data_IF_827337091691
#
_entry.id   IF_827337091691
#
_cell.length_a   1.000
_cell.length_b   1.000
_cell.length_c   1.000
_cell.angle_alpha   90.00
_cell.angle_beta   90.00
_cell.angle_gamma   90.00
#
_symmetry.space_group_name_H-M   'P 1'
#
loop_
_entity.id
_entity.type
_entity.pdbx_description
1 polymer ?
#
# COMPACT_ATOMS: atom_id res chain seq x y z
N UNK A 1 -26.36 -6.06 -3.50
CA UNK A 1 -25.27 -5.12 -4.27
C UNK A 1 -23.92 -5.42 -3.78
N UNK A 2 -23.57 -6.45 -4.57
CA UNK A 2 -22.02 -7.01 -4.31
C UNK A 2 -21.28 -5.17 -5.08
N UNK A 3 -21.25 -4.51 -4.02
CA UNK A 3 -19.77 -3.86 -3.89
C UNK A 3 -18.68 -3.60 -4.66
N UNK A 4 -18.58 -3.63 -6.06
CA UNK A 4 -17.29 -3.73 -6.98
C UNK A 4 -16.07 -2.85 -6.74
N UNK A 5 -15.67 -3.76 -5.05
CA UNK A 5 -14.54 -2.40 -4.92
C UNK A 5 -13.38 -3.11 -5.95
N UNK A 6 -12.40 -2.30 -6.92
CA UNK A 6 -12.32 -2.63 -7.81
C UNK A 6 -10.67 -3.28 -7.49
N UNK A 7 -10.43 -4.75 -8.02
CA UNK A 7 -10.02 -5.73 -7.56
C UNK A 7 -8.33 -5.34 -7.41
N UNK A 8 -7.94 -4.12 -8.14
CA UNK A 8 -6.98 -3.05 -7.45
C UNK A 8 -6.77 -2.86 -6.09
N UNK A 9 -8.04 -1.95 -5.34
CA UNK A 9 -8.04 -1.83 -4.08
C UNK A 9 -7.64 -2.80 -2.86
N UNK A 10 -8.47 -4.26 -3.45
CA UNK A 10 -8.41 -5.58 -2.87
C UNK A 10 -6.39 -5.66 -2.19
N UNK A 11 -5.78 -5.50 -3.37
CA UNK A 11 -4.52 -6.11 -3.25
C UNK A 11 -3.76 -4.37 -2.41
N UNK A 12 -4.01 -3.32 -2.78
CA UNK A 12 -3.54 -1.93 -2.75
C UNK A 12 -3.33 -1.85 -1.11
N UNK A 13 -4.45 -1.77 -0.45
CA UNK A 13 -4.78 -1.45 1.09
C UNK A 13 -4.05 -2.23 1.76
N UNK A 14 -3.86 -3.66 1.91
CA UNK A 14 -2.96 -4.11 2.59
C UNK A 14 -1.28 -3.94 2.13
N UNK A 15 -1.05 -3.66 0.98
CA UNK A 15 0.24 -3.42 1.02
C UNK A 15 0.55 -2.18 1.42
N UNK A 16 -0.04 -1.25 1.32
CA UNK A 16 -0.38 0.22 1.75
C UNK A 16 0.04 0.01 3.33
N UNK A 17 -1.04 -0.65 4.07
CA UNK A 17 -0.78 -1.03 5.73
C UNK A 17 0.66 -1.92 6.07
N UNK A 18 1.28 -2.82 5.02
CA UNK A 18 2.27 -3.60 5.09
C UNK A 18 3.55 -2.64 5.26
N UNK A 19 3.35 -1.81 4.57
CA UNK A 19 4.67 -0.39 4.06
C UNK A 19 4.16 0.73 5.58
N UNK A 20 3.60 1.35 5.97
CA UNK A 20 3.12 1.93 6.74
C UNK A 20 3.78 1.00 8.47
N UNK A 21 3.39 0.30 8.65
CA UNK A 21 3.75 -0.97 9.31
C UNK A 21 5.34 -1.47 9.82
N UNK A 22 5.77 -1.51 8.34
CA UNK A 22 7.42 -1.42 8.37
C UNK A 22 7.85 -0.23 8.55
N UNK A 23 7.34 1.06 8.06
CA UNK A 23 8.14 2.53 8.59
C UNK A 23 7.67 2.38 9.78
N UNK A 24 6.69 2.09 10.44
CA UNK A 24 6.43 2.69 12.02
C UNK A 24 7.16 1.35 13.11
N UNK A 25 7.90 0.42 12.76
CA UNK A 25 8.71 -0.80 12.73
C UNK A 25 10.23 0.08 12.89
N UNK A 26 10.71 -0.11 11.63
CA UNK A 26 11.92 0.68 11.13
C UNK A 26 11.95 2.19 12.05
N UNK A 27 11.30 3.21 12.66
CA UNK A 27 11.37 3.81 13.29
C UNK A 27 11.47 3.58 14.99
N UNK A 28 10.38 2.72 15.22
CA UNK A 28 9.96 2.62 16.72
C UNK A 28 11.67 1.52 17.11
N UNK A 29 12.13 0.65 16.51
CA UNK A 29 13.22 -0.07 16.92
C UNK A 29 14.81 0.06 16.81
N UNK A 30 14.72 1.48 15.82
CA UNK A 30 16.50 1.91 15.14
C UNK A 30 16.75 0.54 13.83
N UNK A 31 15.61 0.19 13.38
CA UNK A 31 15.86 -1.12 12.37
C UNK A 31 15.89 -0.48 11.03
N UNK A 32 16.44 0.68 10.49
CA UNK A 32 16.78 1.39 9.29
C UNK A 32 16.43 -0.15 7.60
N UNK A 33 16.90 -1.23 8.23
CA UNK A 33 15.91 -2.34 7.05
C UNK A 33 14.79 -2.01 7.12
N UNK A 34 14.06 -2.38 8.02
CA UNK A 34 12.26 -1.79 7.41
C UNK A 34 12.14 -0.86 7.17
N UNK A 35 12.85 0.38 7.59
CA UNK A 35 12.42 1.61 6.84
C UNK A 35 12.82 1.81 5.55
N UNK A 36 14.15 0.93 4.75
CA UNK A 36 14.64 0.83 3.50
C UNK A 36 13.83 -0.23 2.84
N UNK A 37 13.15 -0.91 3.31
CA UNK A 37 11.88 -2.72 3.05
C UNK A 37 10.72 -1.62 2.42
N UNK A 38 10.13 -0.47 3.18
CA UNK A 38 8.67 0.06 2.93
C UNK A 38 8.86 0.73 2.00
N UNK A 39 9.51 1.38 0.94
CA UNK A 39 9.27 2.12 -0.31
C UNK A 39 8.76 0.55 -0.82
N UNK A 40 9.35 -0.91 -0.70
CA UNK A 40 8.84 -1.59 -1.62
C UNK A 40 7.52 -2.36 -1.69
N UNK A 41 6.76 -1.63 -0.87
CA UNK A 41 5.19 -1.65 -0.03
C UNK A 41 4.45 -0.91 -0.66
N UNK A 42 4.59 0.58 -0.40
CA UNK A 42 4.05 1.66 -0.31
C UNK A 42 3.72 1.74 -1.72
N UNK A 43 5.04 2.08 -2.39
CA UNK A 43 4.54 2.27 -4.06
C UNK A 43 4.21 1.59 -4.95
N UNK A 44 3.87 0.25 -5.05
CA UNK A 44 3.31 -0.66 -5.88
C UNK A 44 2.21 -0.42 -4.95
N UNK A 45 1.64 -0.31 -3.75
CA UNK A 45 0.08 0.16 -2.39
C UNK A 45 -0.13 1.04 -3.55
N UNK A 46 0.42 2.33 -3.96
CA UNK A 46 -0.08 3.60 -4.28
C UNK A 46 -0.05 3.84 -5.58
N UNK A 47 0.32 3.11 -6.43
CA UNK A 47 0.24 2.84 -7.74
C UNK A 47 -0.93 1.86 -8.40
N UNK A 48 -1.48 0.88 -7.64
CA UNK A 48 -2.56 -0.35 -7.29
C UNK A 48 -3.79 1.20 -6.88
N UNK A 49 -3.52 1.69 -6.12
CA UNK A 49 -4.73 2.75 -5.12
C UNK A 49 -5.03 3.36 -6.59
N UNK A 50 -3.94 4.04 -7.33
CA UNK A 50 -4.10 5.33 -8.39
C UNK A 50 -4.79 4.51 -10.02
N UNK A 51 -4.41 3.00 -10.04
CA UNK A 51 -4.70 2.53 -11.16
C UNK A 51 -6.60 2.17 -10.41
N UNK A 52 -6.73 1.40 -9.40
CA UNK A 52 -8.35 1.55 -9.10
C UNK A 52 -9.41 2.87 -8.89
N UNK A 53 -8.59 3.76 -8.70
CA UNK A 53 -9.49 4.81 -8.57
C UNK A 53 -9.51 5.59 -10.07
N UNK A 54 -8.58 5.65 -10.78
CA UNK A 54 -8.58 5.72 -12.26
C UNK A 54 -9.28 5.45 -12.80
N UNK A 55 -10.12 3.99 -12.24
CA UNK A 55 -10.82 3.18 -13.23
C UNK A 55 -12.11 3.53 -12.72
N UNK A 56 -12.58 4.45 -11.76
CA UNK A 56 -13.89 5.09 -11.50
C UNK A 56 -14.24 6.32 -11.93
N UNK A 57 -13.08 6.94 -12.49
CA UNK A 57 -13.18 8.01 -13.19
C UNK A 57 -13.24 8.28 -14.73
N UNK A 58 -14.19 7.31 -15.43
CA UNK A 58 -14.32 6.81 -17.11
C UNK A 58 -15.72 5.89 -16.95
#
# INVERSE_FOLDING_TARGET
MRSRRSPYLITAVPMLATGLACVGIGLSTDAETFVWMAPGFVLPGLFLVALGAGGRAR
#
